data_IF_794408946970
#
_entry.id   IF_794408946970
#
_cell.length_a   1.000
_cell.length_b   1.000
_cell.length_c   1.000
_cell.angle_alpha   90.00
_cell.angle_beta   90.00
_cell.angle_gamma   90.00
#
_symmetry.space_group_name_H-M   'P 1'
#
loop_
_entity.id
_entity.type
_entity.pdbx_description
1 polymer ?
#
# COMPACT_ATOMS: atom_id res chain seq x y z
N UNK A 1 -14.66 9.01 4.84
CA UNK A 1 -15.15 7.92 4.97
C UNK A 1 -14.02 6.59 4.52
N UNK A 2 -14.26 5.48 5.38
CA UNK A 2 -13.28 4.08 5.21
C UNK A 2 -14.36 3.13 4.61
N UNK A 3 -13.37 2.90 3.45
CA UNK A 3 -14.32 1.22 3.11
C UNK A 3 -13.06 0.25 3.06
N UNK A 4 -13.52 -1.19 3.47
CA UNK A 4 -13.25 -2.05 3.55
C UNK A 4 -13.19 -2.96 2.21
N UNK A 5 -12.79 -3.61 1.62
CA UNK A 5 -12.95 -4.34 0.03
C UNK A 5 -12.02 -5.33 0.17
N UNK A 6 -12.56 -7.00 0.07
CA UNK A 6 -11.76 -8.00 -0.33
C UNK A 6 -11.32 -8.02 -1.63
N UNK A 7 -10.22 -7.72 -1.74
CA UNK A 7 -9.65 -8.09 -3.21
C UNK A 7 -8.37 -9.38 -3.53
N UNK A 8 -9.05 -9.68 -4.30
CA UNK A 8 -8.04 -11.53 -5.16
C UNK A 8 -6.51 -10.74 -5.15
N UNK A 9 -5.72 -11.34 -4.51
CA UNK A 9 -3.86 -11.10 -4.36
C UNK A 9 -3.33 -12.98 -5.22
N UNK A 10 -3.13 -12.39 -6.84
CA UNK A 10 -2.51 -14.28 -7.13
C UNK A 10 -1.47 -14.81 -6.47
N UNK A 11 -0.51 -14.07 -6.27
CA UNK A 11 0.89 -14.32 -6.01
C UNK A 11 0.91 -15.15 -4.40
N UNK A 12 -0.39 -14.60 -3.55
CA UNK A 12 -0.86 -15.31 -2.33
C UNK A 12 -1.85 -16.32 -2.39
N UNK A 13 -2.44 -16.91 -3.71
CA UNK A 13 -3.69 -17.26 -3.67
C UNK A 13 -5.22 -16.81 -2.89
N UNK A 14 -5.09 -16.09 -2.21
CA UNK A 14 -6.34 -15.59 -1.42
C UNK A 14 -6.69 -14.02 -1.40
N UNK A 15 -7.52 -13.38 -0.87
CA UNK A 15 -7.68 -12.25 -0.53
C UNK A 15 -6.80 -11.57 0.47
N UNK A 16 -7.00 -10.05 -0.34
CA UNK A 16 -6.18 -8.64 0.54
C UNK A 16 -7.39 -7.84 0.71
N UNK A 17 -7.72 -7.23 1.85
CA UNK A 17 -8.47 -6.60 2.48
C UNK A 17 -7.92 -4.79 1.60
N UNK A 18 -8.77 -4.55 1.40
CA UNK A 18 -8.38 -3.12 0.35
C UNK A 18 -9.26 -1.46 1.56
N UNK A 19 -8.29 -1.19 2.09
CA UNK A 19 -8.99 -0.19 2.94
C UNK A 19 -9.08 1.03 2.38
N UNK A 20 -10.26 1.51 1.78
CA UNK A 20 -9.96 3.02 1.22
C UNK A 20 -10.27 3.68 2.08
N UNK A 21 -9.89 4.90 1.90
CA UNK A 21 -10.14 6.34 2.77
C UNK A 21 -10.65 7.23 1.39
N UNK A 22 -11.96 7.23 1.71
CA UNK A 22 -12.69 8.84 0.71
C UNK A 22 -12.64 10.00 1.61
N UNK A 23 -12.36 11.26 1.12
CA UNK A 23 -12.51 12.66 1.54
C UNK A 23 -14.23 12.65 1.47
N UNK A 24 -15.08 13.06 2.42
CA UNK A 24 -16.02 13.69 2.78
C UNK A 24 -16.32 15.00 2.21
N UNK A 25 -17.77 14.91 1.83
CA UNK A 25 -18.06 16.88 1.72
C UNK A 25 -17.39 17.78 0.61
N UNK A 26 -16.06 16.91 0.12
CA UNK A 26 -15.39 17.52 -1.45
C UNK A 26 -15.92 16.59 -2.87
N UNK A 27 -15.77 17.66 -3.61
CA UNK A 27 -16.48 17.61 -5.30
C UNK A 27 -14.74 17.59 -5.51
N UNK A 28 -15.09 16.70 -6.82
CA UNK A 28 -13.52 17.04 -7.60
C UNK A 28 -13.21 15.53 -7.78
N UNK A 29 -12.08 15.36 -8.39
CA UNK A 29 -11.23 14.47 -8.79
C UNK A 29 -9.81 14.69 -7.73
N UNK A 30 -9.05 13.78 -7.13
CA UNK A 30 -8.36 13.42 -6.10
C UNK A 30 -7.02 13.00 -6.60
N UNK A 31 -5.96 13.25 -5.92
CA UNK A 31 -4.64 12.54 -6.18
C UNK A 31 -5.33 11.03 -5.18
N UNK A 32 -3.95 10.01 -5.42
CA UNK A 32 -4.07 8.83 -4.55
C UNK A 32 -2.65 8.54 -3.80
N UNK A 33 -2.60 7.98 -2.71
CA UNK A 33 -1.68 7.16 -2.33
C UNK A 33 -1.99 5.72 -1.75
N UNK A 34 -1.36 5.05 -2.30
CA UNK A 34 -1.43 3.59 -1.97
C UNK A 34 -0.38 3.13 -0.93
N UNK A 35 -0.84 2.69 0.17
CA UNK A 35 0.12 2.28 1.17
C UNK A 35 0.40 1.11 1.43
N UNK A 36 1.30 0.14 2.11
CA UNK A 36 1.58 -0.74 2.43
C UNK A 36 0.82 -1.40 3.91
N UNK A 37 0.94 -2.34 4.22
CA UNK A 37 0.40 -2.55 5.92
C UNK A 37 -1.46 -1.70 6.26
N UNK A 38 -2.09 -1.58 5.01
CA UNK A 38 -3.52 -1.36 4.83
C UNK A 38 -3.75 -1.12 6.44
N UNK A 39 -4.18 -2.70 6.77
CA UNK A 39 -4.87 -2.81 8.65
C UNK A 39 -4.46 -1.58 9.69
N UNK A 40 -3.08 -1.25 9.10
CA UNK A 40 -2.26 0.06 10.38
C UNK A 40 -2.88 1.10 10.59
N UNK A 41 -3.44 1.60 9.48
CA UNK A 41 -3.46 2.92 9.00
C UNK A 41 -5.15 3.65 10.16
N UNK A 42 -6.23 2.62 9.97
CA UNK A 42 -7.19 3.77 10.41
C UNK A 42 -7.80 3.72 11.40
N UNK A 43 -7.89 2.07 11.80
CA UNK A 43 -8.77 1.53 13.10
C UNK A 43 -7.99 0.83 14.11
N UNK A 44 -7.88 0.87 15.21
CA UNK A 44 -7.42 0.93 16.17
C UNK A 44 -7.93 -1.08 16.20
N UNK A 45 -8.71 -1.23 15.97
CA UNK A 45 -9.25 -2.82 16.10
C UNK A 45 -8.79 -3.43 14.95
N UNK A 46 -7.81 -2.76 13.71
CA UNK A 46 -7.68 -3.58 12.89
C UNK A 46 -6.23 -3.68 12.88
N UNK A 47 -5.80 -2.91 13.57
CA UNK A 47 -4.04 -2.69 13.48
C UNK A 47 -3.91 -3.70 14.41
N UNK A 48 -2.14 -4.42 14.06
CA UNK A 48 -1.49 -5.29 14.61
C UNK A 48 -1.28 -5.36 15.88
N UNK A 49 -0.91 -4.22 16.32
CA UNK A 49 -0.50 -3.75 17.66
C UNK A 49 -1.80 -2.64 18.30
N UNK A 50 -2.55 -3.04 17.82
CA UNK A 50 -4.05 -2.54 18.68
C UNK A 50 -3.84 -0.74 19.01
N UNK A 51 -3.32 -0.49 17.96
CA UNK A 51 -3.07 1.05 17.79
C UNK A 51 -3.27 1.23 16.11
N UNK A 52 -3.85 1.95 15.63
CA UNK A 52 -3.57 2.23 14.20
C UNK A 52 -2.54 3.80 14.04
N UNK A 53 -2.36 4.47 13.21
CA UNK A 53 -1.65 5.52 12.94
C UNK A 53 -2.37 6.61 12.67
N UNK A 54 -4.06 6.29 13.01
CA UNK A 54 -5.06 7.49 13.06
C UNK A 54 -5.26 8.73 12.03
N UNK A 55 -4.74 7.90 10.73
CA UNK A 55 -4.71 8.80 9.66
C UNK A 55 -5.77 9.49 9.00
N UNK A 56 -6.85 8.48 9.48
CA UNK A 56 -8.33 9.28 8.90
C UNK A 56 -8.64 10.37 9.69
N UNK A 57 -8.85 10.20 11.19
CA UNK A 57 -8.81 11.72 11.82
C UNK A 57 -7.84 12.66 11.28
N UNK A 58 -6.34 12.50 10.93
CA UNK A 58 -5.83 13.16 10.13
C UNK A 58 -6.91 14.04 8.79
N UNK A 59 -6.58 12.93 7.93
CA UNK A 59 -7.18 13.27 6.71
C UNK A 59 -8.33 14.03 6.97
N UNK A 60 -9.50 13.95 7.91
CA UNK A 60 -10.56 14.14 7.72
C UNK A 60 -10.21 15.89 7.89
N UNK A 61 -9.49 16.25 8.57
CA UNK A 61 -8.89 17.56 9.29
C UNK A 61 -8.11 17.98 8.04
N UNK A 62 -7.58 17.12 7.01
CA UNK A 62 -6.58 18.21 6.12
C UNK A 62 -7.14 18.87 5.20
N UNK A 63 -6.34 20.10 4.74
CA UNK A 63 -6.88 20.82 3.94
C UNK A 63 -7.05 20.39 2.17
N UNK A 64 -5.85 19.67 2.15
CA UNK A 64 -5.57 18.96 0.88
C UNK A 64 -6.09 17.66 0.43
N UNK A 65 -7.37 17.37 0.33
CA UNK A 65 -8.09 15.95 -0.05
C UNK A 65 -7.37 15.15 -1.00
N UNK A 66 -7.27 14.02 -0.61
CA UNK A 66 -6.79 12.94 -1.37
C UNK A 66 -7.57 11.10 -0.81
N UNK A 67 -7.60 10.27 -1.96
CA UNK A 67 -7.78 9.17 -1.52
C UNK A 67 -6.67 8.42 -1.19
N UNK A 68 -6.87 7.34 0.00
CA UNK A 68 -5.69 6.80 0.58
C UNK A 68 -6.12 5.28 0.27
N UNK A 69 -5.41 4.26 -0.29
CA UNK A 69 -5.61 2.75 -0.45
C UNK A 69 -4.76 1.97 0.21
N UNK A 70 -4.85 1.66 1.75
CA UNK A 70 -4.44 0.85 2.24
C UNK A 70 -4.32 -0.62 1.55
N UNK A 71 -3.25 -1.13 0.92
CA UNK A 71 -3.47 -2.65 0.79
C UNK A 71 -2.59 -3.63 2.10
N UNK A 72 -3.49 -4.51 2.57
CA UNK A 72 -3.45 -5.54 3.75
C UNK A 72 -2.65 -6.23 3.10
N UNK A 73 -1.81 -7.29 4.07
CA UNK A 73 -0.42 -8.31 3.84
C UNK A 73 -1.11 -9.29 4.23
N UNK A 74 -0.39 -10.36 4.05
CA UNK A 74 -0.83 -11.75 4.98
C UNK A 74 -0.26 -11.57 6.14
N UNK A 75 -0.71 -11.86 7.05
CA UNK A 75 -0.97 -12.37 8.32
C UNK A 75 -0.45 -13.60 9.05
N UNK A 76 0.15 -14.68 7.95
CA UNK A 76 0.55 -16.05 8.35
C UNK A 76 1.61 -15.98 7.96
N UNK A 77 2.43 -16.57 9.02
CA UNK A 77 4.33 -16.56 9.26
C UNK A 77 4.72 -15.74 8.64
N UNK A 78 5.90 -15.68 7.45
CA UNK A 78 6.69 -14.76 6.38
C UNK A 78 6.53 -14.28 5.56
N UNK A 79 4.93 -14.69 5.05
CA UNK A 79 4.19 -14.20 4.25
C UNK A 79 4.11 -12.89 3.47
N UNK A 80 4.01 -12.11 5.11
CA UNK A 80 4.51 -10.40 4.34
C UNK A 80 5.44 -10.16 4.07
N UNK A 81 6.73 -10.56 4.74
CA UNK A 81 8.17 -10.52 4.39
C UNK A 81 8.64 -10.79 3.01
N UNK A 82 8.04 -11.96 2.83
CA UNK A 82 8.08 -12.36 1.37
C UNK A 82 7.49 -11.81 0.00
N UNK A 83 6.30 -11.16 0.64
CA UNK A 83 5.10 -10.06 -0.51
C UNK A 83 5.85 -9.14 -0.31
N UNK A 84 6.86 -8.21 0.60
CA UNK A 84 7.24 -7.13 0.55
C UNK A 84 8.67 -7.01 -0.19
N UNK A 85 9.19 -8.17 0.06
CA UNK A 85 11.01 -8.65 -0.79
C UNK A 85 10.90 -8.02 -2.17
N UNK A 86 11.14 -7.20 -2.83
CA UNK A 86 11.60 -7.47 -4.07
C UNK A 86 12.91 -7.76 -4.71
N UNK A 87 13.53 -8.04 -4.19
CA UNK A 87 14.70 -9.32 -4.38
C UNK A 87 14.91 -10.42 -4.03
N UNK A 88 15.59 -11.31 -3.91
CA UNK A 88 16.46 -12.01 -2.82
C UNK A 88 16.87 -11.68 -1.92
N UNK A 89 16.21 -12.13 -0.53
CA UNK A 89 17.44 -11.59 0.85
C UNK A 89 18.76 -12.36 0.95
N UNK A 90 19.46 -11.26 1.29
CA UNK A 90 21.45 -11.95 1.82
C UNK A 90 21.57 -11.93 3.22
N UNK A 91 22.43 -12.19 3.06
CA UNK A 91 23.28 -12.59 4.58
C UNK A 91 22.47 -13.42 5.27
N UNK A 92 21.92 -13.76 6.56
CA UNK A 92 21.44 -14.56 7.84
C UNK A 92 20.11 -15.29 6.58
N UNK A 93 19.47 -14.04 5.61
CA UNK A 93 17.88 -14.42 5.17
C UNK A 93 18.25 -15.16 3.87
N UNK A 94 19.40 -15.52 3.68
CA UNK A 94 19.93 -15.55 1.76
C UNK A 94 18.93 -17.17 1.61
N UNK A 95 18.16 -17.35 0.77
CA UNK A 95 17.43 -18.82 0.40
C UNK A 95 16.36 -18.92 1.02
N UNK A 96 15.88 -18.26 2.50
CA UNK A 96 15.25 -18.81 3.20
C UNK A 96 13.58 -18.08 3.13
N UNK A 97 13.78 -17.25 1.80
CA UNK A 97 12.39 -16.51 1.68
C UNK A 97 12.14 -16.26 0.66
N UNK A 98 10.81 -16.38 -0.20
CA UNK A 98 10.97 -16.24 -1.66
C UNK A 98 10.18 -14.69 -2.13
N UNK A 99 11.82 -13.62 -2.81
CA UNK A 99 10.61 -12.43 -2.95
C UNK A 99 9.65 -12.56 -4.12
N UNK A 100 8.35 -12.17 -3.24
CA UNK A 100 7.66 -11.35 -4.58
C UNK A 100 7.23 -10.19 -4.13
N UNK A 101 7.55 -9.15 -4.11
CA UNK A 101 7.79 -8.07 -3.90
C UNK A 101 7.51 -7.11 -5.59
N UNK A 102 8.17 -7.80 -6.76
CA UNK A 102 7.55 -7.24 -7.82
C UNK A 102 6.31 -7.84 -8.37
N UNK A 103 6.22 -8.99 -8.08
CA UNK A 103 4.96 -9.24 -8.05
C UNK A 103 3.52 -8.35 -7.42
N UNK A 104 3.75 -8.10 -6.37
CA UNK A 104 3.22 -7.69 -5.25
C UNK A 104 2.47 -6.01 -6.38
N UNK A 105 4.27 -5.32 -6.89
CA UNK A 105 4.09 -4.48 -7.35
C UNK A 105 3.14 -4.18 -8.49
N UNK A 106 3.30 -5.15 -9.04
CA UNK A 106 2.82 -5.81 -10.74
C UNK A 106 1.23 -5.68 -10.65
N UNK A 107 0.94 -6.51 -9.57
CA UNK A 107 -0.79 -7.06 -8.54
C UNK A 107 -1.21 -5.70 -8.74
N UNK A 108 -0.52 -4.43 -7.76
CA UNK A 108 -1.19 -3.15 -7.54
C UNK A 108 -1.24 -2.59 -8.69
N UNK A 109 -0.19 -2.64 -9.93
CA UNK A 109 -0.74 -1.27 -11.34
C UNK A 109 -1.52 -2.30 -11.93
N UNK A 110 -1.67 -3.50 -11.85
CA UNK A 110 -2.15 -4.02 -13.51
C UNK A 110 -3.96 -4.73 -12.38
N UNK A 111 -3.90 -4.20 -11.53
CA UNK A 111 -5.13 -4.99 -10.80
C UNK A 111 -5.96 -3.89 -9.48
N UNK A 112 -5.01 -3.59 -8.71
CA UNK A 112 -5.92 -2.66 -7.58
C UNK A 112 -5.79 -1.19 -8.14
N UNK A 113 -4.68 -0.62 -9.06
CA UNK A 113 -4.63 0.99 -9.50
C UNK A 113 -6.00 0.77 -10.35
N UNK A 114 -6.52 -0.35 -11.46
CA UNK A 114 -7.10 0.12 -12.64
C UNK A 114 -8.51 0.20 -11.71
N UNK A 115 -9.05 -0.93 -10.87
CA UNK A 115 -9.87 -1.08 -10.16
C UNK A 115 -10.27 0.32 -9.39
N UNK A 116 -9.44 0.79 -8.55
CA UNK A 116 -9.28 2.25 -8.00
C UNK A 116 -10.15 3.31 -8.90
N UNK A 117 -9.11 3.66 -10.21
CA UNK A 117 -9.20 4.51 -10.97
C UNK A 117 -10.79 4.57 -11.58
N UNK A 118 -11.49 3.12 -11.95
CA UNK A 118 -12.67 3.13 -12.81
C UNK A 118 -13.60 3.01 -11.46
N UNK A 119 -13.49 3.26 -10.18
CA UNK A 119 -14.43 2.96 -9.08
C UNK A 119 -14.86 4.20 -8.30
N UNK A 120 -13.95 4.99 -8.47
CA UNK A 120 -13.93 6.35 -7.22
C UNK A 120 -13.23 8.04 -8.31
N UNK A 121 -13.43 8.58 -7.68
CA UNK A 121 -13.25 9.99 -8.45
C UNK A 121 -11.36 10.13 -8.62
N UNK A 122 -10.94 9.40 -8.79
CA UNK A 122 -9.40 9.58 -8.78
C UNK A 122 -8.64 10.87 -10.00
N UNK A 123 -7.32 11.29 -9.72
CA UNK A 123 -6.73 12.17 -10.75
C UNK A 123 -5.73 10.49 -11.10
N UNK A 124 -6.06 9.97 -12.00
CA UNK A 124 -5.34 8.67 -12.84
C UNK A 124 -3.63 8.73 -13.03
N UNK A 125 -3.17 10.05 -13.12
CA UNK A 125 -2.15 10.24 -13.63
C UNK A 125 -1.11 10.26 -12.49
N UNK A 126 0.59 9.75 -13.21
CA UNK A 126 1.57 9.48 -12.49
C UNK A 126 2.05 10.82 -10.82
N UNK A 127 1.60 11.90 -11.57
CA UNK A 127 1.61 13.21 -10.80
C UNK A 127 1.10 13.25 -9.78
N UNK A 128 -0.30 12.38 -9.64
CA UNK A 128 -1.44 12.65 -8.52
C UNK A 128 -1.12 11.46 -7.94
N UNK A 129 -0.02 10.35 -8.09
CA UNK A 129 -0.12 8.78 -7.49
C UNK A 129 0.99 8.93 -6.90
N UNK A 130 0.82 8.65 -5.48
CA UNK A 130 1.99 7.92 -4.43
C UNK A 130 2.16 6.75 -4.51
N UNK A 131 3.28 6.19 -3.37
CA UNK A 131 2.99 5.18 -2.77
C UNK A 131 3.95 5.19 -1.40
N UNK A 132 3.43 4.30 -0.70
CA UNK A 132 4.25 4.83 1.00
C UNK A 132 4.12 3.24 1.72
N UNK A 133 4.81 3.25 2.44
CA UNK A 133 4.61 2.36 3.14
C UNK A 133 5.86 2.30 4.65
N UNK A 134 5.80 1.24 5.93
CA UNK A 134 7.11 1.54 6.83
C UNK A 134 7.90 -0.03 7.03
N UNK A 135 9.12 0.02 7.08
CA UNK A 135 9.53 -1.35 7.68
C UNK A 135 9.47 -1.46 5.73
N UNK A 136 9.54 -3.23 5.98
CA UNK A 136 9.35 -3.79 4.58
C UNK A 136 8.52 -2.70 3.60
N UNK A 137 7.28 -2.39 3.71
CA UNK A 137 6.77 -1.62 2.84
C UNK A 137 6.91 -0.21 2.26
N UNK A 138 7.89 0.08 3.58
CA UNK A 138 9.26 1.20 2.84
C UNK A 138 9.85 1.02 2.24
N UNK A 139 10.79 -0.23 2.21
CA UNK A 139 11.24 -0.92 0.62
C UNK A 139 10.64 -0.93 -0.17
N UNK A 140 9.35 -2.29 -0.24
CA UNK A 140 8.35 -1.56 -1.53
C UNK A 140 8.08 -0.07 -1.99
N UNK A 141 7.71 0.76 -1.25
CA UNK A 141 7.46 2.13 -1.61
C UNK A 141 9.29 2.52 -2.19
N UNK A 142 10.24 2.43 -2.13
CA UNK A 142 11.45 2.77 -2.69
C UNK A 142 11.41 2.37 -3.85
N UNK A 143 11.31 0.55 -4.19
CA UNK A 143 11.07 0.16 -5.09
C UNK A 143 10.17 0.19 -6.37
N UNK A 144 8.93 0.85 -5.68
CA UNK A 144 7.79 1.71 -6.40
C UNK A 144 8.20 2.60 -7.06
N UNK A 145 8.67 3.25 -6.53
CA UNK A 145 9.31 4.65 -7.11
C UNK A 145 10.32 4.61 -7.94
N UNK A 146 11.70 3.75 -8.09
CA UNK A 146 12.59 3.71 -8.50
C UNK A 146 12.00 2.43 -9.50
N UNK A 147 11.69 2.19 -9.75
CA UNK A 147 11.59 0.86 -10.59
C UNK A 147 9.99 0.69 -11.24
N UNK A 148 8.85 1.31 -10.98
CA UNK A 148 7.79 1.44 -11.45
C UNK A 148 7.46 3.17 -11.94
N UNK A 149 8.27 4.09 -11.45
CA UNK A 149 8.21 5.22 -11.86
C UNK A 149 7.58 6.09 -12.96
N UNK A 150 7.04 4.99 -13.83
CA UNK A 150 5.92 5.37 -15.44
C UNK A 150 4.48 5.50 -13.71
N UNK A 151 4.52 5.15 -13.22
CA UNK A 151 2.93 4.89 -11.95
C UNK A 151 3.22 6.09 -11.17
N UNK A 152 4.40 6.04 -10.00
CA UNK A 152 4.41 6.35 -8.92
C UNK A 152 5.71 7.45 -9.20
N UNK A 153 5.46 8.81 -9.00
CA UNK A 153 5.94 10.10 -8.93
C UNK A 153 6.67 10.62 -7.69
N UNK A 154 6.00 10.11 -6.69
CA UNK A 154 6.22 10.48 -4.90
C UNK A 154 6.17 8.72 -4.23
N UNK A 155 7.16 8.84 -3.38
CA UNK A 155 7.10 7.90 -2.38
C UNK A 155 7.10 8.49 -1.02
N UNK A 156 6.35 7.78 0.34
CA UNK A 156 6.60 7.94 1.79
C UNK A 156 7.69 6.95 2.31
N UNK A 157 8.85 6.28 2.46
CA UNK A 157 9.25 5.89 2.93
C UNK A 157 9.67 5.71 4.42
N UNK A 158 9.01 4.95 5.62
CA UNK A 158 9.26 5.43 6.60
C UNK A 158 9.82 4.02 7.47
N UNK A 159 11.11 4.34 8.00
CA UNK A 159 11.91 3.24 8.70
C UNK A 159 12.61 2.17 8.11
N UNK A 160 12.57 2.75 6.88
CA UNK A 160 13.00 1.38 5.65
C UNK A 160 13.70 0.39 5.92
N UNK A 161 13.11 -0.99 5.80
CA UNK A 161 14.36 -1.89 5.81
C UNK A 161 15.18 -2.18 4.86
N UNK A 162 16.05 -1.41 4.37
CA UNK A 162 16.89 -0.99 3.60
C UNK A 162 17.84 -2.45 3.34
N UNK A 163 18.76 -2.95 4.50
CA UNK A 163 19.63 -3.53 5.37
C UNK A 163 18.98 -5.11 5.62
N UNK A 164 17.79 -5.44 4.83
CA UNK A 164 16.87 -6.58 4.97
C UNK A 164 17.90 -7.70 3.82
#
# INVERSE_FOLDING_TARGET
MVIKQPFYYPPGKSDRTLHIYLPEGKGGRFPVMYFFDGHNLFFDSDATYGKSWGLKEFLDSWSKPMIVVGMECSHTGNQRLEEYLPYPAAGDNAGKLTAKGDETLDWLITRVKPYIDGRFPTIPFRECTGIAGSSMGGLMAIRGVLGYNRWFSKAACLSSAIGF
#
